data_IF_209923445666
#
_entry.id   IF_209923445666
#
_cell.length_a   1.000
_cell.length_b   1.000
_cell.length_c   1.000
_cell.angle_alpha   90.00
_cell.angle_beta   90.00
_cell.angle_gamma   90.00
#
_symmetry.space_group_name_H-M   'P 1'
#
loop_
_entity.id
_entity.type
_entity.pdbx_description
1 polymer ?
#
# COMPACT_ATOMS: atom_id res chain seq x y z
N UNK A 1 -20.05 8.51 -6.97
CA UNK A 1 -18.88 8.57 -6.09
C UNK A 1 -19.18 8.99 -4.36
N UNK A 2 -20.33 9.98 -4.35
CA UNK A 2 -20.20 10.20 -3.25
C UNK A 2 -21.41 9.42 -2.43
N UNK A 3 -22.24 8.40 -3.21
CA UNK A 3 -23.07 6.98 -2.17
C UNK A 3 -22.54 6.13 -1.41
N UNK A 4 -21.22 5.55 -2.54
CA UNK A 4 -20.81 4.52 -2.42
C UNK A 4 -19.49 4.56 -1.02
N UNK A 5 -19.23 5.88 -1.04
CA UNK A 5 -18.21 6.38 0.40
C UNK A 5 -19.07 6.21 1.67
N UNK A 6 -20.20 6.64 1.66
CA UNK A 6 -21.01 6.88 2.66
C UNK A 6 -21.98 5.08 3.56
N UNK A 7 -21.75 4.33 2.78
CA UNK A 7 -22.15 2.96 2.77
C UNK A 7 -21.24 1.61 3.35
N UNK A 8 -19.88 2.12 3.56
CA UNK A 8 -19.07 0.81 3.98
C UNK A 8 -18.62 1.19 5.45
N UNK A 9 -17.98 0.42 6.04
CA UNK A 9 -17.34 0.62 7.21
C UNK A 9 -15.89 1.70 6.80
N UNK A 10 -15.37 2.54 7.34
CA UNK A 10 -14.31 3.29 6.93
C UNK A 10 -13.09 2.97 8.14
N UNK A 11 -11.64 2.88 7.58
CA UNK A 11 -10.68 2.37 8.45
C UNK A 11 -9.49 3.83 7.04
N UNK A 12 -8.99 4.03 8.14
CA UNK A 12 -7.55 4.74 7.48
C UNK A 12 -6.56 4.09 8.20
N UNK A 13 -5.90 3.43 6.78
CA UNK A 13 -4.88 2.71 7.31
C UNK A 13 -3.53 3.21 7.68
N UNK A 14 -2.65 3.46 8.41
CA UNK A 14 -1.53 3.77 8.88
C UNK A 14 -0.17 3.31 8.73
N UNK A 15 0.98 4.16 8.28
CA UNK A 15 1.84 3.68 8.16
C UNK A 15 2.70 2.06 8.84
N UNK A 16 3.16 1.23 8.10
CA UNK A 16 3.42 0.16 9.03
C UNK A 16 2.50 -0.58 9.27
N UNK A 17 0.97 -0.14 9.13
CA UNK A 17 -0.12 -1.56 8.71
C UNK A 17 -0.43 -2.37 7.46
N UNK A 18 -1.38 -3.37 7.84
CA UNK A 18 -2.01 -3.98 7.35
C UNK A 18 -3.35 -4.66 7.98
N UNK A 19 -4.12 -4.80 6.58
CA UNK A 19 -5.21 -4.87 6.79
C UNK A 19 -6.26 -5.86 6.21
N UNK A 20 -6.58 -7.03 6.74
CA UNK A 20 -7.22 -8.05 6.12
C UNK A 20 -8.87 -8.05 6.45
N UNK A 21 -9.59 -7.59 5.37
CA UNK A 21 -11.11 -7.45 5.60
C UNK A 21 -11.77 -8.65 5.42
N UNK A 22 -13.00 -9.26 5.74
CA UNK A 22 -13.70 -10.14 5.57
C UNK A 22 -15.15 -9.86 5.44
N UNK A 23 -15.34 -8.69 5.30
CA UNK A 23 -16.54 -7.66 5.16
C UNK A 23 -16.21 -6.60 4.09
N UNK A 24 -17.12 -6.16 3.45
CA UNK A 24 -16.99 -4.82 2.37
C UNK A 24 -16.49 -3.63 3.00
N UNK A 25 -15.16 -2.98 3.41
CA UNK A 25 -14.47 -1.95 4.01
C UNK A 25 -14.00 -1.06 3.09
N UNK A 26 -14.46 -0.01 3.20
CA UNK A 26 -13.84 1.32 2.38
C UNK A 26 -11.96 1.56 3.33
N UNK A 27 -11.24 1.19 2.66
CA UNK A 27 -9.90 1.84 3.37
C UNK A 27 -9.33 2.83 2.64
N UNK A 28 -8.39 3.57 3.35
CA UNK A 28 -8.25 5.13 2.89
C UNK A 28 -6.48 5.04 3.35
N UNK A 29 -5.53 5.67 2.43
CA UNK A 29 -4.24 5.83 2.89
C UNK A 29 -3.65 6.59 1.96
N UNK A 30 -2.66 7.39 2.35
CA UNK A 30 -1.92 8.49 2.16
C UNK A 30 -0.34 7.96 1.70
N UNK A 31 0.42 7.78 0.58
CA UNK A 31 1.29 7.28 -0.06
C UNK A 31 2.20 8.27 -0.55
N UNK A 32 2.83 8.52 0.03
CA UNK A 32 4.76 9.04 -0.59
C UNK A 32 5.93 8.24 -0.88
N UNK A 33 6.68 7.99 -0.41
CA UNK A 33 7.62 6.61 -0.84
C UNK A 33 7.47 5.66 -0.13
N UNK A 34 6.07 5.32 0.83
CA UNK A 34 5.63 4.20 1.05
C UNK A 34 4.97 3.67 -0.10
N UNK A 35 4.59 1.96 -0.15
CA UNK A 35 3.72 1.54 -1.23
C UNK A 35 2.49 1.04 -0.54
N UNK A 36 1.22 0.97 -1.35
CA UNK A 36 0.22 0.17 -0.58
C UNK A 36 0.16 -0.59 -1.61
N UNK A 37 0.15 -2.17 -1.08
CA UNK A 37 -0.16 -3.53 -2.14
C UNK A 37 -1.89 -3.85 -1.47
N UNK A 38 -2.26 -4.09 -2.70
CA UNK A 38 -3.69 -5.02 -2.63
C UNK A 38 -3.99 -6.19 -2.44
N UNK A 39 -4.28 -7.05 -2.54
CA UNK A 39 -5.24 -8.23 -2.20
C UNK A 39 -6.40 -8.67 -2.29
N UNK A 40 -7.08 -8.87 -3.85
CA UNK A 40 -8.57 -9.00 -3.57
C UNK A 40 -9.07 -10.22 -4.38
N UNK A 41 -9.92 -10.92 -3.61
CA UNK A 41 -10.73 -12.18 -3.93
C UNK A 41 -12.07 -11.59 -4.18
N UNK A 42 -12.74 -11.62 -5.65
CA UNK A 42 -13.82 -10.86 -5.87
C UNK A 42 -15.06 -11.94 -5.50
N UNK A 43 -14.74 -13.46 -6.17
CA UNK A 43 -15.69 -14.33 -5.38
C UNK A 43 -15.92 -14.80 -4.31
N UNK A 44 -14.70 -14.09 -2.99
CA UNK A 44 -15.06 -14.46 -1.96
C UNK A 44 -15.50 -13.07 -1.28
N UNK A 45 -15.71 -11.76 -1.73
CA UNK A 45 -15.44 -10.44 -1.18
C UNK A 45 -14.98 -10.08 -0.17
N UNK A 46 -13.48 -10.69 -0.15
CA UNK A 46 -12.73 -10.45 0.72
C UNK A 46 -11.47 -9.71 0.21
N UNK A 47 -10.66 -8.55 1.03
CA UNK A 47 -9.55 -8.23 0.56
C UNK A 47 -8.47 -7.39 1.40
N UNK A 48 -7.33 -8.03 0.96
CA UNK A 48 -6.10 -7.03 2.21
C UNK A 48 -5.49 -6.07 1.45
N UNK A 49 -5.10 -4.84 2.38
CA UNK A 49 -4.00 -3.94 1.99
C UNK A 49 -2.62 -3.82 2.77
N UNK A 50 -1.58 -3.65 2.65
CA UNK A 50 -0.51 -2.73 3.45
C UNK A 50 -0.35 -1.63 3.15
N UNK A 51 0.73 -0.87 3.94
CA UNK A 51 1.47 0.17 4.02
C UNK A 51 2.46 0.36 4.26
N UNK A 52 3.44 -0.51 3.48
CA UNK A 52 5.08 -0.88 3.72
C UNK A 52 5.91 0.80 3.57
N UNK A 53 6.96 0.83 4.23
CA UNK A 53 7.94 2.23 3.94
C UNK A 53 9.29 1.52 4.04
N UNK A 54 9.48 0.36 3.99
CA UNK A 54 11.07 -0.19 4.12
C UNK A 54 10.59 -1.38 3.24
N UNK A 55 11.63 -1.76 2.05
CA UNK A 55 11.75 -2.94 1.36
C UNK A 55 12.03 -4.02 1.68
N UNK A 56 12.89 -4.66 2.61
CA UNK A 56 13.45 -5.50 2.91
C UNK A 56 13.88 -5.77 4.83
N UNK A 57 13.04 -6.82 5.13
CA UNK A 57 13.32 -7.07 6.74
C UNK A 57 14.93 -7.68 6.99
N UNK A 58 15.40 -8.50 6.30
CA UNK A 58 16.50 -9.09 6.76
C UNK A 58 17.29 -7.83 6.52
N UNK A 59 17.81 -6.44 5.70
CA UNK A 59 18.57 -5.22 6.31
C UNK A 59 18.39 -4.98 7.73
N UNK A 60 17.17 -4.76 8.62
CA UNK A 60 17.29 -4.85 9.61
C UNK A 60 17.52 -5.27 10.34
N UNK A 61 17.35 -6.57 10.12
CA UNK A 61 17.57 -8.25 11.17
C UNK A 61 19.23 -8.21 11.10
N UNK A 62 20.08 -7.76 10.28
CA UNK A 62 21.25 -7.76 10.20
C UNK A 62 21.97 -6.69 11.20
N UNK A 63 21.51 -5.40 10.99
CA UNK A 63 21.83 -4.65 12.35
C UNK A 63 21.70 -5.13 13.47
N UNK A 64 20.86 -6.11 13.62
CA UNK A 64 20.47 -6.60 15.51
C UNK A 64 19.10 -5.89 16.17
N UNK A 65 18.17 -5.34 14.73
CA UNK A 65 17.02 -4.84 15.11
C UNK A 65 16.08 -6.13 15.07
N UNK A 66 15.50 -5.90 16.59
CA UNK A 66 13.91 -6.98 16.69
C UNK A 66 12.86 -6.02 16.43
N UNK A 67 12.21 -6.01 15.05
CA UNK A 67 11.04 -5.63 14.51
C UNK A 67 10.31 -6.54 14.94
N UNK A 68 8.87 -6.46 15.72
CA UNK A 68 7.83 -6.74 15.90
C UNK A 68 6.67 -6.83 14.89
N UNK A 69 7.19 -5.13 13.71
CA UNK A 69 6.19 -4.74 13.10
C UNK A 69 6.27 -5.19 11.75
N UNK A 70 5.74 -6.57 11.63
CA UNK A 70 6.11 -7.49 10.34
C UNK A 70 5.08 -6.40 8.88
N UNK A 71 4.40 -5.51 8.95
CA UNK A 71 3.96 -4.79 7.95
C UNK A 71 4.53 -3.44 7.51
N UNK A 72 5.46 -3.36 8.44
CA UNK A 72 6.61 -2.24 7.90
C UNK A 72 7.63 -2.47 6.91
N UNK A 73 7.93 -3.73 6.41
CA UNK A 73 8.69 -3.97 5.17
C UNK A 73 7.64 -4.48 4.46
N UNK A 74 8.02 -3.85 2.88
CA UNK A 74 7.26 -4.67 1.86
C UNK A 74 7.04 -5.92 1.43
N UNK A 75 8.29 -6.92 1.72
CA UNK A 75 8.51 -8.30 1.60
C UNK A 75 7.73 -9.19 2.78
N UNK A 76 7.88 -8.54 4.35
CA UNK A 76 7.05 -9.04 4.85
C UNK A 76 5.79 -8.84 4.98
N UNK A 77 5.22 -7.83 4.89
CA UNK A 77 3.63 -7.54 4.66
C UNK A 77 2.99 -8.36 3.40
N UNK A 78 3.87 -8.19 2.49
CA UNK A 78 2.85 -8.95 1.07
C UNK A 78 3.07 -10.94 1.52
N UNK A 79 3.91 -11.07 2.08
CA UNK A 79 3.60 -12.96 2.85
C UNK A 79 2.69 -12.89 4.04
N UNK A 80 2.94 -11.97 5.19
CA UNK A 80 1.79 -11.45 5.70
C UNK A 80 -0.08 -11.60 5.70
N UNK A 81 -0.20 -11.01 4.20
CA UNK A 81 -1.16 -10.63 3.34
C UNK A 81 -1.90 -12.07 3.31
N UNK A 82 -0.92 -12.66 2.27
CA UNK A 82 -1.30 -13.85 1.32
C UNK A 82 -1.09 -14.92 2.68
N UNK A 83 -0.80 -15.04 3.73
CA UNK A 83 -1.18 -16.05 4.49
C UNK A 83 -2.12 -16.02 5.18
N UNK A 84 -2.64 -14.70 5.66
CA UNK A 84 -4.52 -14.16 5.98
C UNK A 84 -5.24 -14.70 4.55
N UNK A 85 -5.09 -14.68 3.93
CA UNK A 85 -6.18 -14.89 2.06
C UNK A 85 -5.85 -16.14 2.38
N UNK A 86 -4.73 -17.53 2.48
CA UNK A 86 -4.62 -18.45 2.75
C UNK A 86 -5.77 -19.09 3.60
N UNK A 87 -5.10 -18.51 5.26
CA UNK A 87 -6.29 -19.30 5.91
C UNK A 87 -7.45 -18.82 5.60
N UNK A 88 -8.28 -17.83 5.29
CA UNK A 88 -9.71 -17.51 4.51
C UNK A 88 -9.58 -18.37 3.53
N UNK A 89 -9.14 -19.53 2.81
CA UNK A 89 -9.26 -20.56 1.96
C UNK A 89 -9.08 -20.04 0.89
N UNK A 90 -8.69 -18.75 0.66
CA UNK A 90 -8.24 -17.86 -1.00
C UNK A 90 -7.69 -18.34 -1.63
N UNK A 91 -7.59 -19.30 -2.39
CA UNK A 91 -6.18 -19.38 -3.70
C UNK A 91 -5.42 -18.80 -4.08
N UNK A 92 -4.10 -18.34 -4.00
CA UNK A 92 -3.44 -17.23 -4.04
C UNK A 92 -2.99 -17.33 -6.01
N UNK A 93 -3.54 -17.78 -6.67
CA UNK A 93 -3.76 -17.59 -8.21
C UNK A 93 -4.76 -16.88 -8.81
N UNK A 94 -5.71 -16.75 -8.06
CA UNK A 94 -7.13 -15.80 -7.76
C UNK A 94 -6.99 -14.46 -7.59
N UNK A 95 -6.50 -14.58 -6.84
CA UNK A 95 -6.22 -13.01 -6.45
C UNK A 95 -5.56 -11.85 -7.03
N UNK A 96 -6.70 -10.60 -7.54
CA UNK A 96 -6.46 -9.52 -8.10
C UNK A 96 -4.90 -8.73 -6.58
N UNK A 97 -4.04 -8.24 -8.14
CA UNK A 97 -3.19 -7.98 -7.46
C UNK A 97 -2.67 -6.18 -7.60
N UNK A 98 -2.91 -5.18 -7.31
CA UNK A 98 -2.71 -3.74 -7.49
C UNK A 98 -1.27 -3.24 -6.51
N UNK A 99 -0.95 -2.12 -7.07
CA UNK A 99 0.34 -1.77 -6.32
C UNK A 99 -0.01 -0.14 -6.79
N UNK A 100 0.44 0.70 -5.07
CA UNK A 100 0.52 2.41 -5.30
C UNK A 100 1.98 2.63 -4.98
N UNK A 101 1.98 4.11 -4.89
CA UNK A 101 3.17 5.17 -4.28
C UNK A 101 4.56 5.13 -5.03
N UNK A 102 5.42 4.62 -4.07
CA UNK A 102 6.97 4.90 -4.03
C UNK A 102 7.04 6.11 -4.69
N UNK A 103 6.90 7.12 -4.76
CA UNK A 103 7.21 8.19 -4.75
C UNK A 103 8.51 8.78 -4.38
N UNK A 104 9.20 9.51 -5.39
CA UNK A 104 10.64 9.98 -5.35
C UNK A 104 10.54 11.54 -4.50
N UNK A 105 10.91 11.95 -3.35
CA UNK A 105 10.86 13.23 -2.96
C UNK A 105 11.44 14.03 -3.88
N UNK A 106 11.21 15.46 -3.94
CA UNK A 106 11.62 16.79 -4.87
C UNK A 106 13.28 16.74 -4.37
N UNK A 107 13.59 16.23 -3.25
CA UNK A 107 14.70 16.36 -3.03
C UNK A 107 15.92 15.22 -3.53
N UNK A 108 15.33 14.26 -4.10
CA UNK A 108 15.41 12.81 -4.32
C UNK A 108 16.52 13.13 -5.87
N UNK A 109 15.74 14.35 -6.42
CA UNK A 109 16.29 14.43 -8.17
C UNK A 109 17.67 14.80 -8.57
N UNK A 110 18.33 14.85 -6.89
CA UNK A 110 19.59 15.61 -6.97
C UNK A 110 20.93 14.51 -6.69
N UNK A 111 20.20 13.25 -6.89
CA UNK A 111 21.19 12.28 -6.22
C UNK A 111 20.96 11.31 -7.17
N UNK A 112 21.57 11.11 -8.30
CA UNK A 112 21.59 9.69 -9.05
C UNK A 112 21.69 8.50 -8.33
N UNK A 113 22.02 8.07 -7.36
CA UNK A 113 22.73 7.17 -6.40
C UNK A 113 21.08 6.31 -5.72
N UNK A 114 20.63 5.64 -6.98
CA UNK A 114 19.51 4.36 -6.48
C UNK A 114 19.54 4.13 -5.20
N UNK A 115 20.66 3.75 -4.31
CA UNK A 115 20.77 3.17 -3.49
C UNK A 115 20.04 4.41 -1.86
N UNK A 116 19.62 5.61 -2.40
CA UNK A 116 18.55 6.42 -1.55
C UNK A 116 17.73 6.66 -1.67
N UNK A 117 16.85 6.30 -2.58
CA UNK A 117 15.63 6.40 -3.29
C UNK A 117 14.80 5.40 -2.32
N UNK A 118 14.47 5.66 -1.74
CA UNK A 118 13.57 4.36 -0.73
C UNK A 118 12.28 3.94 -1.11
N UNK A 119 11.65 4.89 -1.91
CA UNK A 119 10.01 4.92 -3.01
C UNK A 119 10.48 4.19 -4.26
N UNK A 120 11.26 4.15 -4.73
CA UNK A 120 12.22 3.22 -5.86
C UNK A 120 12.44 1.45 -5.06
N UNK A 121 13.16 1.42 -4.25
CA UNK A 121 13.55 0.45 -3.46
C UNK A 121 11.96 -0.30 -3.38
N UNK A 122 10.66 0.21 -2.48
CA UNK A 122 10.04 -0.47 -2.11
C UNK A 122 8.89 -1.00 -3.45
N UNK A 123 9.32 -0.04 -4.51
CA UNK A 123 8.47 -0.83 -5.86
C UNK A 123 9.28 -1.80 -6.43
N UNK A 124 10.50 -1.93 -6.12
CA UNK A 124 11.26 -3.06 -6.65
C UNK A 124 11.18 -3.84 -6.08
N UNK A 125 11.31 -4.34 -4.82
CA UNK A 125 10.62 -5.60 -3.43
C UNK A 125 9.51 -5.77 -3.88
N UNK A 126 8.25 -4.56 -4.26
CA UNK A 126 7.29 -5.80 -4.00
C UNK A 126 7.16 -6.09 -5.40
N UNK A 127 7.57 -5.59 -6.98
CA UNK A 127 7.72 -6.46 -7.83
C UNK A 127 8.22 -7.66 -7.94
N UNK A 128 9.28 -7.96 -7.39
CA UNK A 128 10.52 -8.74 -6.68
C UNK A 128 9.19 -10.41 -6.19
N UNK A 129 8.98 -9.43 -4.96
CA UNK A 129 8.13 -10.63 -4.15
C UNK A 129 7.00 -10.92 -4.97
N UNK A 130 6.12 -10.33 -5.57
CA UNK A 130 4.72 -11.13 -6.44
C UNK A 130 5.06 -11.60 -7.25
N UNK A 131 6.29 -11.62 -8.37
CA UNK A 131 7.07 -12.51 -9.38
C UNK A 131 7.35 -13.80 -8.54
N UNK A 132 7.64 -13.94 -7.55
CA UNK A 132 8.49 -14.65 -6.85
C UNK A 132 6.94 -15.79 -6.22
N UNK A 133 6.05 -15.19 -5.86
CA UNK A 133 4.49 -16.19 -5.89
C UNK A 133 3.96 -16.07 -7.21
N UNK A 134 4.59 -15.73 -8.36
CA UNK A 134 4.05 -16.06 -9.51
C UNK A 134 2.28 -15.58 -9.45
N UNK A 135 2.49 -14.23 -8.98
CA UNK A 135 1.42 -13.14 -9.02
C UNK A 135 1.64 -11.77 -9.82
N UNK A 136 0.67 -11.36 -11.06
CA UNK A 136 0.73 -10.53 -11.95
C UNK A 136 -0.02 -9.52 -11.20
N UNK A 137 0.58 -8.00 -11.40
CA UNK A 137 0.32 -6.83 -10.78
C UNK A 137 -0.73 -6.33 -11.66
N UNK A 138 -2.05 -6.52 -11.82
CA UNK A 138 -3.17 -5.99 -12.52
C UNK A 138 -3.02 -4.63 -13.06
N UNK A 139 -2.73 -3.38 -12.34
CA UNK A 139 -2.94 -2.08 -11.92
C UNK A 139 -1.80 -1.68 -11.56
N UNK A 140 -0.86 -0.51 -11.34
CA UNK A 140 -0.36 0.04 -10.69
C UNK A 140 0.15 1.57 -11.07
N UNK A 141 -0.21 2.46 -9.92
CA UNK A 141 0.40 3.74 -10.39
C UNK A 141 1.82 4.24 -9.08
N UNK A 142 3.10 4.26 -9.41
CA UNK A 142 4.17 3.92 -8.82
C UNK A 142 5.21 5.00 -9.25
N UNK A 143 6.60 5.36 -8.14
CA UNK A 143 7.30 6.37 -8.73
C UNK A 143 6.47 7.85 -8.37
N UNK A 144 6.95 8.71 -10.29
CA UNK A 144 7.43 9.92 -9.88
C UNK A 144 7.33 10.84 -8.18
N UNK A 145 6.82 12.37 -8.67
CA UNK A 145 7.67 12.85 -7.16
C UNK A 145 6.34 13.44 -6.55
N UNK A 146 4.89 13.04 -6.87
CA UNK A 146 3.93 13.09 -5.91
C UNK A 146 3.01 11.94 -5.11
N UNK A 147 2.85 12.39 -3.96
CA UNK A 147 1.99 11.68 -3.22
C UNK A 147 1.21 10.91 -3.67
N UNK A 148 0.14 10.14 -3.20
CA UNK A 148 -1.18 9.36 -3.43
C UNK A 148 -2.15 9.24 -2.35
N UNK A 149 -3.25 9.63 -2.68
CA UNK A 149 -4.47 9.60 -1.17
C UNK A 149 -5.22 7.83 -2.30
N UNK A 150 -5.41 6.76 -1.76
CA UNK A 150 -6.11 5.81 -2.25
C UNK A 150 -7.53 5.82 -1.31
N UNK A 151 -8.26 4.84 -2.07
CA UNK A 151 -9.05 4.81 -1.09
C UNK A 151 -9.71 3.34 -2.11
N UNK A 152 -9.59 2.17 -0.95
CA UNK A 152 -9.87 0.47 -1.60
C UNK A 152 -10.70 0.45 -1.06
N UNK A 153 -11.74 -0.12 -1.74
CA UNK A 153 -13.23 -1.11 -1.37
C UNK A 153 -12.74 -2.73 -1.36
N UNK A 154 -12.51 -3.13 -0.40
CA UNK A 154 -11.89 -4.77 -0.15
C UNK A 154 -12.75 -5.46 -0.46
N UNK A 155 -14.40 -5.42 -1.09
CA UNK A 155 -14.89 -6.48 -1.29
C UNK A 155 -14.78 -6.85 -3.29
N UNK A 156 -14.29 -5.58 -3.69
CA UNK A 156 -14.67 -5.37 -5.11
C UNK A 156 -13.29 -5.11 -5.73
N UNK A 157 -12.28 -4.72 -5.27
CA UNK A 157 -10.75 -4.48 -5.39
C UNK A 157 -10.53 -3.01 -6.01
N UNK A 158 -11.81 -2.53 -6.63
CA UNK A 158 -12.45 -1.22 -6.24
C UNK A 158 -10.93 0.31 -6.02
N UNK A 159 -10.10 0.78 -6.48
CA UNK A 159 -9.62 1.80 -6.28
C UNK A 159 -9.77 3.26 -6.93
N UNK A 160 -9.86 3.84 -5.92
CA UNK A 160 -10.18 5.55 -6.34
C UNK A 160 -8.72 6.12 -5.58
N UNK A 161 -8.11 6.87 -6.54
CA UNK A 161 -6.91 7.49 -6.35
C UNK A 161 -6.51 8.95 -6.49
N UNK A 162 -6.11 10.02 -5.62
CA UNK A 162 -5.81 10.96 -6.19
C UNK A 162 -4.36 11.51 -5.94
N UNK A 163 -3.91 12.03 -6.64
CA UNK A 163 -2.38 12.51 -6.80
C UNK A 163 -2.49 14.12 -5.87
N UNK A 164 -1.23 14.19 -5.25
CA UNK A 164 -0.96 15.19 -3.97
C UNK A 164 -0.64 16.42 -4.76
N UNK A 165 -0.74 17.57 -4.56
CA UNK A 165 -0.04 18.77 -4.92
C UNK A 165 1.05 18.84 -3.63
N UNK A 166 1.91 19.75 -3.61
CA UNK A 166 2.36 20.25 -2.92
C UNK A 166 2.19 20.81 -1.39
N UNK A 167 0.88 21.45 -1.56
CA UNK A 167 -0.19 22.24 -1.10
C UNK A 167 -0.58 21.33 0.33
N UNK A 168 -1.19 19.97 -0.19
CA UNK A 168 -1.83 18.83 0.06
C UNK A 168 -1.01 18.41 1.41
N UNK A 169 0.11 18.29 0.66
CA UNK A 169 1.11 17.50 1.42
C UNK A 169 1.39 18.15 2.86
N UNK A 170 1.59 19.40 2.88
CA UNK A 170 1.70 20.34 4.48
C UNK A 170 0.65 20.22 5.12
N UNK A 171 -0.31 20.16 4.81
CA UNK A 171 -1.47 20.32 5.30
C UNK A 171 -1.87 18.73 6.29
N UNK A 172 -1.67 17.98 5.45
CA UNK A 172 -1.76 16.38 6.11
C UNK A 172 -0.59 15.86 7.33
N UNK A 173 0.82 16.73 6.69
CA UNK A 173 1.78 16.43 7.96
C UNK A 173 1.62 17.17 9.10
N UNK A 174 0.72 18.19 9.08
CA UNK A 174 -0.03 19.26 10.54
C UNK A 174 -0.91 18.46 11.31
N UNK A 175 -1.42 16.92 11.07
CA UNK A 175 -2.11 16.14 11.43
C UNK A 175 -3.95 16.78 11.23
N UNK A 176 -4.26 17.37 10.45
CA UNK A 176 -5.89 17.64 9.70
C UNK A 176 -5.77 16.06 9.08
N UNK A 177 -6.61 15.07 9.38
CA UNK A 177 -6.92 14.40 8.78
C UNK A 177 -8.33 14.39 7.49
N UNK A 178 -8.63 15.61 7.76
CA UNK A 178 -9.77 16.10 7.29
C UNK A 178 -9.15 17.00 5.86
N UNK A 179 -8.53 17.47 5.59
CA UNK A 179 -7.79 18.41 4.40
C UNK A 179 -7.92 17.98 3.25
N UNK A 180 -9.08 17.68 2.69
CA UNK A 180 -8.83 17.18 0.82
C UNK A 180 -9.77 16.37 0.99
N UNK A 181 -11.11 16.32 2.06
CA UNK A 181 -12.50 15.51 1.72
C UNK A 181 -13.25 15.95 0.55
N UNK A 182 -12.69 16.55 -0.39
CA UNK A 182 -13.39 16.94 -1.86
C UNK A 182 -12.93 16.20 -2.81
N UNK A 183 -13.76 15.15 -3.48
CA UNK A 183 -13.49 14.38 -4.81
C UNK A 183 -14.29 14.65 -5.92
#
# INVERSE_FOLDING_TARGET
MNNVMKEYPRIFLQTGDCFLAVQPTLITTVLGSCVAITLTSRDRGVGAICHAFLPNSEESRRRGERDPQVCRFVNTAIENMLQGMTKLGVSINTLQVKLFGGASGIAVRRVEDSSYNIGRRNVEMAHKILHNWGLDIESEDVGGSQGRKIHFLSSTGEIWMKRLTGETTDAMAKGDPLAGSEF
#
